data_IF_680059791711
#
_entry.id   IF_680059791711
#
_cell.length_a   1.000
_cell.length_b   1.000
_cell.length_c   1.000
_cell.angle_alpha   90.00
_cell.angle_beta   90.00
_cell.angle_gamma   90.00
#
_symmetry.space_group_name_H-M   'P 1'
#
loop_
_entity.id
_entity.type
_entity.pdbx_description
1 polymer ?
#
# COMPACT_ATOMS: atom_id res chain seq x y z
N UNK A 1 -28.18 -20.28 -11.57
CA UNK A 1 -27.40 -18.52 -10.70
C UNK A 1 -25.68 -18.93 -11.85
N UNK A 2 -25.89 -18.01 -13.22
CA UNK A 2 -25.00 -17.77 -14.16
C UNK A 2 -24.20 -16.82 -13.53
N UNK A 3 -23.33 -17.34 -12.75
CA UNK A 3 -21.99 -16.31 -12.16
C UNK A 3 -21.77 -15.83 -13.77
N UNK A 4 -21.67 -14.54 -13.85
CA UNK A 4 -20.93 -13.66 -14.99
C UNK A 4 -19.47 -13.77 -13.92
N UNK A 5 -18.58 -13.89 -14.85
CA UNK A 5 -16.78 -14.31 -14.64
C UNK A 5 -16.60 -13.01 -14.65
N UNK A 6 -16.41 -11.88 -13.87
CA UNK A 6 -15.92 -10.56 -13.97
C UNK A 6 -14.34 -10.36 -14.67
N UNK A 7 -14.46 -9.48 -15.61
CA UNK A 7 -13.39 -9.62 -16.58
C UNK A 7 -11.58 -9.40 -16.20
N UNK A 8 -10.50 -10.11 -16.16
CA UNK A 8 -9.42 -9.50 -15.89
C UNK A 8 -8.97 -9.08 -16.76
N UNK A 9 -8.08 -7.80 -15.80
CA UNK A 9 -7.57 -6.57 -15.88
C UNK A 9 -6.22 -6.71 -16.38
N UNK A 10 -5.53 -6.58 -17.41
CA UNK A 10 -4.40 -6.53 -17.41
C UNK A 10 -3.52 -5.39 -17.29
N UNK A 11 -2.28 -5.10 -16.87
CA UNK A 11 -1.21 -4.12 -16.31
C UNK A 11 0.25 -4.68 -16.46
N UNK A 12 0.68 -3.83 -16.38
CA UNK A 12 2.12 -4.16 -16.40
C UNK A 12 2.67 -4.26 -14.91
N UNK A 13 2.89 -3.11 -14.43
CA UNK A 13 3.00 -3.81 -12.49
C UNK A 13 1.76 -2.88 -11.62
N UNK A 14 2.02 -4.21 -10.38
CA UNK A 14 1.23 -3.29 -9.37
C UNK A 14 2.20 -3.64 -7.96
N UNK A 15 1.91 -2.29 -7.74
CA UNK A 15 2.28 -2.26 -5.93
C UNK A 15 1.36 -2.21 -5.24
N UNK A 16 1.21 -3.15 -4.13
CA UNK A 16 0.45 -3.14 -2.64
C UNK A 16 1.33 -2.89 -1.57
N UNK A 17 0.67 -2.60 -0.44
CA UNK A 17 2.00 -2.80 0.78
C UNK A 17 0.82 -2.94 1.88
N UNK A 18 1.01 -2.78 2.78
CA UNK A 18 0.60 -3.14 4.45
C UNK A 18 -0.89 -4.08 4.31
N UNK A 19 -0.43 -4.54 3.98
CA UNK A 19 -1.67 -6.35 3.35
C UNK A 19 -1.87 -6.58 4.97
N UNK A 20 -1.02 -6.60 6.20
CA UNK A 20 -0.90 -6.96 7.65
C UNK A 20 -1.45 -7.92 7.78
N UNK A 21 -1.32 -9.31 7.12
CA UNK A 21 -1.78 -11.01 7.32
C UNK A 21 -1.28 -11.17 8.42
N UNK A 22 -2.45 -11.80 9.44
CA UNK A 22 -2.11 -12.41 10.75
C UNK A 22 -2.82 -11.40 11.77
N UNK A 23 -3.15 -9.96 10.92
CA UNK A 23 -4.34 -8.55 11.57
C UNK A 23 -5.31 -9.51 11.23
N UNK A 24 -6.31 -9.37 12.52
CA UNK A 24 -8.19 -9.32 12.03
C UNK A 24 -8.45 -7.90 11.16
N UNK A 25 -8.06 -6.86 11.11
CA UNK A 25 -7.95 -5.68 10.26
C UNK A 25 -8.06 -5.79 8.63
N UNK A 26 -7.47 -7.35 8.47
CA UNK A 26 -6.40 -7.10 6.97
C UNK A 26 -7.96 -7.37 6.40
N UNK A 27 -8.41 -6.92 5.26
CA UNK A 27 -9.46 -7.18 4.23
C UNK A 27 -9.06 -7.89 3.44
N UNK A 28 -8.12 -9.14 3.73
CA UNK A 28 -7.98 -10.09 2.75
C UNK A 28 -8.69 -10.82 1.55
N UNK A 29 -9.82 -10.81 1.56
CA UNK A 29 -11.44 -11.36 0.45
C UNK A 29 -10.76 -10.57 -0.70
N UNK A 30 -10.52 -9.05 -0.14
CA UNK A 30 -10.34 -7.77 -1.37
C UNK A 30 -8.78 -8.06 -1.64
N UNK A 31 -7.87 -8.40 -0.96
CA UNK A 31 -6.79 -8.65 -1.36
C UNK A 31 -7.06 -9.82 -2.35
N UNK A 32 -7.49 -10.66 -1.89
CA UNK A 32 -7.71 -11.88 -3.19
C UNK A 32 -8.37 -11.95 -4.29
N UNK A 33 -9.68 -11.36 -4.45
CA UNK A 33 -10.16 -10.48 -5.45
C UNK A 33 -9.21 -9.89 -6.02
N UNK A 34 -8.54 -9.17 -5.69
CA UNK A 34 -7.56 -8.21 -6.48
C UNK A 34 -6.44 -8.79 -7.21
N UNK A 35 -6.03 -9.58 -6.68
CA UNK A 35 -5.04 -10.80 -6.69
C UNK A 35 -5.48 -11.32 -8.10
N UNK A 36 -6.64 -11.92 -8.14
CA UNK A 36 -7.08 -13.41 -8.89
C UNK A 36 -7.93 -12.32 -10.51
N UNK A 37 -8.16 -11.25 -10.22
CA UNK A 37 -8.51 -10.52 -11.10
C UNK A 37 -7.53 -9.87 -12.04
N UNK A 38 -6.68 -9.02 -11.40
CA UNK A 38 -5.62 -8.29 -12.09
C UNK A 38 -4.50 -9.08 -12.50
N UNK A 39 -4.24 -9.36 -13.88
CA UNK A 39 -2.99 -10.04 -14.11
C UNK A 39 -1.89 -9.09 -14.68
N UNK A 40 -0.46 -9.40 -14.12
CA UNK A 40 0.67 -8.30 -14.13
C UNK A 40 1.50 -9.18 -14.36
N UNK A 41 2.68 -8.28 -15.12
CA UNK A 41 3.94 -8.63 -15.63
C UNK A 41 4.84 -8.81 -13.85
N UNK A 42 4.85 -7.67 -13.12
CA UNK A 42 5.39 -7.57 -11.96
C UNK A 42 4.64 -7.20 -11.04
N UNK A 43 5.01 -7.90 -10.00
CA UNK A 43 3.98 -7.80 -8.12
C UNK A 43 5.02 -7.30 -7.71
N UNK A 44 5.22 -5.53 -6.77
CA UNK A 44 5.89 -5.66 -5.85
C UNK A 44 4.78 -5.54 -4.68
N UNK A 45 5.52 -6.27 -3.38
CA UNK A 45 4.70 -6.28 -2.55
C UNK A 45 5.76 -5.26 -1.44
N UNK A 46 5.32 -4.09 -0.57
CA UNK A 46 6.21 -3.10 -0.42
C UNK A 46 5.79 -3.06 1.22
N UNK A 47 5.90 -3.98 1.45
CA UNK A 47 6.28 -4.14 3.13
C UNK A 47 4.79 -4.12 4.06
N UNK A 48 4.65 -4.69 4.78
CA UNK A 48 4.20 -4.68 6.01
C UNK A 48 2.98 -6.40 5.24
N UNK A 49 3.56 -7.61 4.74
CA UNK A 49 2.39 -8.48 4.17
C UNK A 49 2.10 -9.08 4.98
N UNK A 50 3.01 -9.50 5.90
CA UNK A 50 2.57 -10.22 6.92
C UNK A 50 2.47 -9.65 8.19
N UNK A 51 1.83 -9.31 9.14
CA UNK A 51 1.87 -8.92 10.35
C UNK A 51 2.01 -9.61 11.89
N UNK A 52 3.87 -9.94 11.68
CA UNK A 52 4.23 -11.06 12.66
C UNK A 52 3.94 -10.03 14.13
N UNK A 53 4.15 -8.97 13.99
CA UNK A 53 4.24 -8.48 15.25
C UNK A 53 2.22 -8.90 16.18
N UNK A 54 1.46 -8.48 15.37
CA UNK A 54 -0.10 -9.37 15.91
C UNK A 54 0.14 -10.40 15.73
N UNK A 55 0.87 -11.43 15.24
CA UNK A 55 1.10 -12.83 15.46
C UNK A 55 1.69 -13.39 16.70
N UNK A 56 2.83 -12.70 17.00
CA UNK A 56 3.09 -12.94 18.15
C UNK A 56 2.75 -12.43 19.85
N UNK A 57 1.43 -11.47 19.46
CA UNK A 57 0.83 -11.26 20.42
C UNK A 57 -0.45 -11.80 20.72
N UNK A 58 -1.38 -12.12 19.46
CA UNK A 58 -2.42 -12.97 19.56
C UNK A 58 -2.27 -14.03 17.93
N UNK A 59 -2.53 -15.44 17.39
CA UNK A 59 -2.39 -15.86 16.82
C UNK A 59 -3.72 -16.16 16.21
N UNK A 60 -3.48 -15.37 14.74
CA UNK A 60 -4.98 -15.16 14.26
C UNK A 60 -4.62 -15.47 12.27
N UNK A 61 -4.76 -16.50 12.18
CA UNK A 61 -4.44 -16.89 10.72
C UNK A 61 -5.82 -17.97 9.83
N UNK A 62 -6.96 -17.22 9.56
CA UNK A 62 -7.82 -18.14 9.07
C UNK A 62 -7.17 -18.37 7.41
N UNK A 63 -8.04 -19.77 7.27
CA UNK A 63 -7.56 -20.00 5.44
C UNK A 63 -7.51 -19.10 4.53
N UNK A 64 -8.41 -17.37 4.59
CA UNK A 64 -8.42 -16.69 3.29
C UNK A 64 -6.69 -16.10 3.47
N UNK A 65 -6.15 -16.00 4.67
CA UNK A 65 -4.62 -15.97 4.63
C UNK A 65 -3.83 -16.61 3.82
N UNK A 66 -3.89 -17.83 3.95
CA UNK A 66 -3.15 -18.93 2.66
C UNK A 66 -3.44 -18.57 1.61
N UNK A 67 -5.06 -18.46 1.34
CA UNK A 67 -5.27 -18.76 0.29
C UNK A 67 -5.12 -17.35 -0.86
N UNK A 68 -4.56 -15.84 0.05
CA UNK A 68 -3.56 -15.03 -0.49
C UNK A 68 -2.57 -15.13 -0.81
N UNK A 69 -1.57 -15.85 0.12
CA UNK A 69 0.41 -16.51 0.26
C UNK A 69 0.13 -17.20 -1.42
N UNK A 70 -0.76 -18.51 -0.90
CA UNK A 70 -0.64 -19.44 -2.33
C UNK A 70 -0.90 -18.55 -3.67
N UNK A 71 -2.07 -17.30 -3.56
CA UNK A 71 -2.07 -16.45 -4.55
C UNK A 71 -1.27 -15.74 -5.40
N UNK A 72 -0.30 -15.04 -4.79
CA UNK A 72 0.92 -14.90 -4.67
C UNK A 72 2.22 -15.78 -5.55
N UNK A 73 2.33 -17.07 -4.59
CA UNK A 73 3.02 -17.36 -5.00
C UNK A 73 2.55 -18.37 -6.49
N UNK A 74 1.18 -18.49 -6.83
CA UNK A 74 0.59 -18.98 -7.74
C UNK A 74 1.02 -18.01 -9.26
N UNK A 75 1.00 -16.96 -8.92
CA UNK A 75 1.45 -16.02 -9.72
C UNK A 75 3.28 -15.93 -10.33
N UNK A 76 3.98 -16.19 -9.48
CA UNK A 76 5.00 -16.57 -9.72
C UNK A 76 5.24 -18.03 -10.52
N UNK A 77 4.62 -18.74 -10.40
CA UNK A 77 4.75 -20.02 -11.63
C UNK A 77 4.02 -19.71 -12.73
N UNK A 78 3.52 -18.63 -13.00
CA UNK A 78 2.39 -18.43 -14.34
C UNK A 78 3.38 -16.82 -15.00
N UNK A 79 4.69 -16.57 -14.20
CA UNK A 79 5.40 -15.64 -15.27
C UNK A 79 5.51 -13.95 -14.44
N UNK A 80 4.51 -14.08 -13.48
CA UNK A 80 4.81 -13.27 -13.08
C UNK A 80 6.00 -12.64 -11.70
N UNK A 81 7.17 -12.02 -12.27
CA UNK A 81 8.00 -11.51 -10.94
C UNK A 81 6.99 -10.73 -10.38
N UNK A 82 7.76 -11.29 -8.96
CA UNK A 82 7.44 -10.72 -7.42
C UNK A 82 8.46 -10.13 -6.79
N UNK A 83 8.86 -8.93 -6.23
CA UNK A 83 9.31 -8.07 -5.90
C UNK A 83 8.96 -8.08 -4.87
N UNK A 84 9.62 -8.39 -3.55
CA UNK A 84 9.18 -8.24 -2.05
C UNK A 84 10.29 -7.21 -1.34
N UNK A 85 9.94 -6.40 -1.19
CA UNK A 85 10.81 -5.02 -0.40
C UNK A 85 10.04 -5.26 1.31
N UNK A 86 10.47 -5.54 2.62
CA UNK A 86 9.62 -5.98 4.04
C UNK A 86 9.56 -4.95 4.86
N UNK A 87 8.79 -4.75 5.11
CA UNK A 87 8.51 -3.49 6.40
C UNK A 87 8.72 -4.07 7.67
N UNK A 88 8.20 -3.10 8.44
CA UNK A 88 8.88 -3.18 9.80
C UNK A 88 7.79 -4.53 11.02
N UNK A 89 6.64 -4.83 10.42
CA UNK A 89 5.80 -5.82 10.70
C UNK A 89 6.51 -6.87 10.11
N UNK A 90 6.82 -7.25 9.27
CA UNK A 90 7.69 -8.37 8.68
C UNK A 90 9.41 -8.05 8.40
N UNK A 91 10.17 -7.20 9.60
CA UNK A 91 11.11 -6.95 9.35
C UNK A 91 12.45 -8.20 9.15
N UNK A 92 11.62 -9.57 9.91
CA UNK A 92 12.43 -10.64 9.66
C UNK A 92 12.78 -11.34 8.51
N UNK A 93 12.44 -10.71 7.04
CA UNK A 93 12.55 -10.77 6.19
C UNK A 93 13.67 -10.35 5.75
N UNK A 94 13.67 -9.20 6.54
CA UNK A 94 15.18 -8.59 5.76
C UNK A 94 16.49 -9.34 5.85
N UNK A 95 16.77 -10.27 6.95
CA UNK A 95 17.30 -11.03 6.92
C UNK A 95 17.71 -12.21 5.55
N UNK A 96 16.80 -12.32 4.60
CA UNK A 96 17.25 -12.88 3.51
C UNK A 96 17.16 -12.65 2.41
N UNK A 97 17.23 -11.04 2.59
CA UNK A 97 17.49 -9.96 1.00
C UNK A 97 18.52 -10.28 0.55
N UNK A 98 18.00 -10.59 -0.44
CA UNK A 98 19.16 -10.56 -1.99
C UNK A 98 19.14 -12.41 -2.73
N UNK A 99 17.64 -12.94 -1.51
CA UNK A 99 17.33 -14.14 -1.84
C UNK A 99 16.56 -14.49 -2.96
N UNK A 100 16.70 -15.45 -3.79
CA UNK A 100 15.84 -15.95 -5.11
C UNK A 100 15.03 -17.04 -4.66
N UNK A 101 13.59 -16.78 -4.76
CA UNK A 101 12.92 -18.01 -4.98
C UNK A 101 12.14 -18.14 -6.04
N UNK A 102 12.23 -18.67 -7.48
CA UNK A 102 11.92 -18.91 -8.61
C UNK A 102 11.63 -17.31 -8.84
N UNK A 103 10.33 -17.18 -9.34
CA UNK A 103 10.33 -15.60 -10.04
C UNK A 103 9.86 -14.47 -8.54
N UNK A 104 10.31 -14.89 -7.73
CA UNK A 104 10.20 -14.28 -6.16
C UNK A 104 11.80 -13.89 -5.68
N UNK A 105 11.40 -12.42 -5.55
CA UNK A 105 12.91 -11.60 -5.18
C UNK A 105 12.43 -11.19 -4.01
N UNK A 106 13.76 -11.10 -2.92
CA UNK A 106 13.57 -10.38 -1.89
C UNK A 106 14.67 -9.30 -2.39
N UNK A 107 14.40 -7.96 -1.81
CA UNK A 107 14.93 -7.00 -1.62
C UNK A 107 14.97 -6.07 -0.51
N UNK A 108 16.00 -5.29 0.04
CA UNK A 108 15.71 -3.86 1.04
C UNK A 108 15.52 -2.92 0.45
N UNK A 109 15.34 -2.59 -0.68
CA UNK A 109 14.59 -1.30 -1.82
C UNK A 109 15.35 -1.94 -3.23
N UNK A 110 14.06 -1.77 -4.11
CA UNK A 110 14.58 -1.72 -5.61
C UNK A 110 14.38 -0.59 -6.08
N UNK A 111 15.18 -0.39 -7.22
CA UNK A 111 14.89 0.85 -8.55
C UNK A 111 14.56 -0.01 -9.62
N UNK A 112 12.45 0.52 -9.81
CA UNK A 112 11.79 0.35 -10.40
C UNK A 112 12.04 1.19 -11.90
N UNK A 113 12.29 0.62 -12.85
CA UNK A 113 12.35 1.58 -14.19
C UNK A 113 10.86 1.66 -14.83
N UNK A 114 10.37 2.38 -14.97
CA UNK A 114 8.59 2.31 -15.61
C UNK A 114 8.90 2.18 -17.25
N UNK A 115 7.92 1.56 -17.70
CA UNK A 115 7.66 1.76 -19.05
C UNK A 115 8.31 3.27 -19.89
N UNK A 116 7.72 4.22 -18.89
CA UNK A 116 8.45 5.73 -19.78
C UNK A 116 9.92 6.03 -19.15
N UNK A 117 10.56 4.98 -18.93
CA UNK A 117 11.91 5.77 -18.54
C UNK A 117 12.30 5.98 -16.97
N UNK A 118 11.22 6.20 -16.18
CA UNK A 118 11.52 6.71 -14.79
C UNK A 118 12.03 5.86 -14.04
N UNK A 119 12.77 6.68 -13.33
CA UNK A 119 13.18 5.71 -12.33
C UNK A 119 12.89 5.45 -10.57
N UNK A 120 11.97 4.81 -10.30
CA UNK A 120 11.40 4.77 -9.12
C UNK A 120 12.26 3.67 -7.83
N UNK A 121 12.24 4.50 -6.65
CA UNK A 121 12.91 4.01 -5.34
C UNK A 121 11.43 3.31 -5.28
N UNK A 122 11.67 2.07 -5.03
CA UNK A 122 10.85 1.15 -3.93
C UNK A 122 11.32 0.84 -3.04
N UNK A 123 10.31 0.95 -1.72
CA UNK A 123 10.90 0.78 0.00
C UNK A 123 9.82 0.88 1.06
N UNK A 124 9.48 0.18 1.78
CA UNK A 124 8.61 0.58 2.39
C UNK A 124 8.10 1.88 2.85
N UNK A 125 9.15 2.28 3.62
CA UNK A 125 9.45 4.33 4.23
C UNK A 125 9.63 3.78 5.89
N UNK A 126 9.05 3.14 6.38
CA UNK A 126 9.28 2.46 7.76
C UNK A 126 11.00 3.89 8.65
N UNK A 127 12.00 3.31 7.84
CA UNK A 127 13.45 4.18 7.39
C UNK A 127 13.24 5.87 8.01
N UNK A 128 12.08 6.23 7.22
CA UNK A 128 12.01 7.66 7.65
C UNK A 128 11.22 7.93 8.78
N UNK A 129 10.72 7.25 9.76
CA UNK A 129 9.88 8.16 11.06
C UNK A 129 11.21 8.17 11.90
N UNK A 130 12.74 7.65 11.59
CA UNK A 130 13.43 8.58 13.15
C UNK A 130 13.83 9.60 12.06
N UNK A 131 13.67 9.99 10.72
CA UNK A 131 13.67 11.69 10.51
C UNK A 131 12.69 12.50 10.89
N UNK A 132 11.75 11.61 11.35
CA UNK A 132 10.37 12.49 11.53
C UNK A 132 9.85 12.61 13.01
N UNK A 133 11.13 13.34 14.18
CA UNK A 133 10.63 13.40 15.00
C UNK A 133 8.92 13.21 16.05
N UNK A 134 9.27 11.77 15.79
CA UNK A 134 7.46 11.73 16.36
C UNK A 134 7.66 11.03 17.60
N UNK A 135 6.89 11.93 18.86
CA UNK A 135 7.25 11.48 20.28
C UNK A 135 6.85 9.90 20.50
N UNK A 136 7.61 9.36 20.51
CA UNK A 136 7.26 7.82 21.03
C UNK A 136 6.02 7.45 21.79
N UNK A 137 5.67 8.11 22.52
CA UNK A 137 4.28 8.14 23.33
C UNK A 137 2.97 8.45 22.71
N UNK A 138 3.08 9.84 21.50
CA UNK A 138 2.05 9.78 20.79
C UNK A 138 1.89 8.27 20.07
N UNK A 139 3.05 7.36 19.60
CA UNK A 139 2.27 6.43 18.93
C UNK A 139 2.28 5.35 20.18
N UNK A 140 2.50 5.34 21.30
CA UNK A 140 1.43 4.17 22.07
C UNK A 140 0.49 4.45 22.62
N UNK A 141 -0.08 6.03 22.39
CA UNK A 141 -1.37 6.65 22.56
C UNK A 141 -1.99 5.87 21.39
N UNK A 142 -1.64 6.64 20.54
CA UNK A 142 -2.02 6.46 18.96
C UNK A 142 -2.97 4.67 19.06
N UNK A 143 -2.12 3.81 19.38
CA UNK A 143 -1.97 2.46 19.00
C UNK A 143 -3.44 1.84 19.68
N UNK A 144 -3.85 2.28 21.01
CA UNK A 144 -5.00 1.76 21.30
C UNK A 144 -6.03 2.57 20.95
N UNK A 145 -6.00 3.56 20.61
CA UNK A 145 -6.85 4.49 19.92
C UNK A 145 -7.48 4.05 18.82
N UNK A 146 -6.73 3.69 18.40
CA UNK A 146 -6.74 3.33 16.72
C UNK A 146 -7.22 1.92 16.97
N UNK A 147 -7.18 1.06 17.32
CA UNK A 147 -7.58 -0.22 17.40
C UNK A 147 -9.53 -0.08 17.97
N UNK A 148 -9.31 0.85 18.93
CA UNK A 148 -10.93 0.95 19.09
C UNK A 148 -11.27 1.80 18.58
N UNK A 149 -10.65 3.03 17.42
CA UNK A 149 -11.56 3.33 15.93
C UNK A 149 -11.86 2.63 15.10
N UNK A 150 -10.51 1.37 14.65
CA UNK A 150 -11.30 0.06 13.92
C UNK A 150 -12.68 -0.44 14.30
N UNK A 151 -12.15 -0.87 15.28
CA UNK A 151 -13.57 -1.72 15.73
C UNK A 151 -14.89 -0.76 15.78
N UNK A 152 -14.82 0.23 15.75
CA UNK A 152 -15.93 1.34 15.24
C UNK A 152 -16.26 1.76 14.31
N UNK A 153 -14.85 1.89 13.54
CA UNK A 153 -14.96 1.75 11.56
C UNK A 153 -15.92 0.72 11.36
N UNK A 154 -15.70 -0.63 11.62
CA UNK A 154 -16.32 -1.82 11.23
C UNK A 154 -17.70 -1.41 11.06
N UNK A 155 -18.12 -1.28 12.48
CA UNK A 155 -19.75 -1.32 12.87
C UNK A 155 -20.24 -0.12 12.15
N UNK A 156 -20.01 1.21 11.65
CA UNK A 156 -20.44 1.75 11.06
C UNK A 156 -20.23 1.88 9.66
N UNK A 157 -19.31 1.12 8.78
CA UNK A 157 -19.18 0.61 7.81
C UNK A 157 -20.43 -0.52 7.15
N UNK A 158 -20.72 -1.66 8.21
CA UNK A 158 -21.56 -2.39 8.64
C UNK A 158 -23.28 -1.96 8.43
N UNK A 159 -23.09 -0.88 8.90
CA UNK A 159 -24.18 0.16 8.65
C UNK A 159 -24.69 0.54 7.70
N UNK A 160 -23.46 1.58 7.30
CA UNK A 160 -23.32 2.09 5.55
C UNK A 160 -23.58 1.11 4.63
N UNK A 161 -23.24 -0.12 4.67
CA UNK A 161 -23.73 -1.38 3.40
C UNK A 161 -25.07 -1.91 3.59
N UNK A 162 -25.38 -1.98 4.93
CA UNK A 162 -27.18 -2.26 4.95
C UNK A 162 -28.11 -0.69 4.51
N UNK A 163 -27.53 -0.17 4.31
CA UNK A 163 -28.10 1.62 3.69
C UNK A 163 -27.49 2.27 2.34
N UNK A 164 -27.06 1.26 1.78
CA UNK A 164 -26.64 1.14 0.44
C UNK A 164 -25.38 2.18 0.24
N UNK A 165 -24.70 2.94 1.38
CA UNK A 165 -23.29 3.54 0.95
C UNK A 165 -22.14 2.78 0.55
N UNK A 166 -21.32 3.73 0.23
CA UNK A 166 -20.18 2.75 0.20
C UNK A 166 -18.79 3.15 0.98
N UNK A 167 -18.30 2.35 1.15
CA UNK A 167 -17.42 1.85 2.17
C UNK A 167 -16.78 3.83 2.45
N UNK A 168 -16.70 3.85 4.35
CA UNK A 168 -15.46 5.29 4.73
C UNK A 168 -15.26 4.67 5.31
N UNK A 169 -13.76 5.67 5.60
CA UNK A 169 -12.56 5.62 6.55
C UNK A 169 -12.89 6.32 7.41
N UNK A 170 -13.61 6.35 8.99
CA UNK A 170 -13.76 7.14 9.93
C UNK A 170 -12.11 7.60 10.59
N UNK A 171 -11.41 6.23 11.05
CA UNK A 171 -10.20 6.51 11.18
C UNK A 171 -9.44 7.53 10.25
N UNK A 172 -9.28 6.95 8.81
CA UNK A 172 -9.12 8.17 8.03
C UNK A 172 -9.13 9.91 7.90
N UNK A 173 -10.79 10.20 8.24
CA UNK A 173 -11.31 11.50 8.54
C UNK A 173 -10.90 11.96 9.91
N UNK A 174 -10.67 11.05 10.46
CA UNK A 174 -10.33 11.81 12.07
C UNK A 174 -8.77 11.95 12.12
N UNK A 175 -7.75 11.15 11.48
CA UNK A 175 -6.69 11.21 11.41
C UNK A 175 -6.00 12.27 10.56
N UNK A 176 -7.13 12.92 9.35
CA UNK A 176 -6.76 14.23 8.57
C UNK A 176 -7.22 15.65 9.32
N UNK A 177 -7.56 15.66 10.26
CA UNK A 177 -8.43 16.76 11.03
C UNK A 177 -6.99 16.86 12.50
N UNK A 178 -6.07 16.20 12.99
CA UNK A 178 -5.08 16.13 13.83
C UNK A 178 -3.66 16.66 12.96
N UNK A 179 -3.53 18.14 12.99
CA UNK A 179 -3.15 18.52 12.85
C UNK A 179 -1.58 18.34 13.24
N UNK A 180 -1.17 17.26 14.16
CA UNK A 180 0.12 16.63 14.20
C UNK A 180 0.34 15.95 13.03
N UNK A 181 -0.80 15.17 13.04
CA UNK A 181 -0.81 13.55 12.06
C UNK A 181 0.02 14.54 10.96
N UNK A 182 -1.01 15.97 10.22
CA UNK A 182 -0.46 16.18 8.85
C UNK A 182 0.94 16.77 8.81
N UNK A 183 1.30 17.28 9.81
CA UNK A 183 2.84 17.43 9.87
C UNK A 183 3.53 16.46 9.56
N UNK A 184 3.50 15.44 10.48
CA UNK A 184 3.91 13.53 10.49
C UNK A 184 4.08 13.64 9.02
N UNK A 185 2.76 13.48 8.46
CA UNK A 185 2.84 12.91 6.61
C UNK A 185 3.58 13.97 6.33
N UNK A 186 3.86 15.16 5.75
CA UNK A 186 4.58 16.35 5.59
C UNK A 186 5.80 15.95 5.38
N UNK A 187 6.52 15.64 6.45
CA UNK A 187 7.78 15.52 6.62
C UNK A 187 8.34 14.38 6.47
N UNK A 188 7.25 12.64 6.47
CA UNK A 188 7.54 11.72 5.73
C UNK A 188 8.03 11.57 4.34
N UNK A 189 6.68 12.59 3.68
CA UNK A 189 6.86 12.77 2.58
C UNK A 189 8.14 13.56 1.85
N UNK A 190 8.62 14.41 2.28
CA UNK A 190 9.66 15.21 2.56
C UNK A 190 11.12 14.26 1.97
N UNK A 191 11.00 13.41 3.59
CA UNK A 191 12.16 12.25 3.65
C UNK A 191 12.02 11.44 2.50
N UNK A 192 11.11 11.14 2.27
CA UNK A 192 11.08 10.03 0.71
C UNK A 192 11.46 10.99 -0.12
N UNK A 193 10.91 11.73 -0.64
CA UNK A 193 11.10 12.51 -2.09
C UNK A 193 12.97 12.65 -1.75
N UNK A 194 13.42 13.05 -0.29
CA UNK A 194 14.65 13.54 -0.53
C UNK A 194 15.82 12.37 -0.46
N UNK A 195 14.75 10.81 -0.10
CA UNK A 195 15.48 9.44 -0.39
C UNK A 195 15.92 8.99 -1.52
N UNK A 196 15.26 9.66 -2.53
CA UNK A 196 15.11 9.42 -4.09
C UNK A 196 16.29 10.17 -4.77
N UNK A 197 15.82 11.65 -4.28
CA UNK A 197 16.82 12.62 -4.79
C UNK A 197 18.42 12.39 -4.74
N UNK A 198 18.87 11.82 -3.58
CA UNK A 198 19.98 11.47 -3.17
C UNK A 198 20.07 10.23 -4.10
N UNK A 199 19.58 9.83 -4.18
CA UNK A 199 20.07 8.35 -5.41
C UNK A 199 19.76 9.24 -6.51
N UNK A 200 19.15 9.95 -7.31
CA UNK A 200 19.34 10.79 -8.64
C UNK A 200 18.02 10.12 -9.38
N UNK A 201 17.13 9.52 -8.37
CA UNK A 201 16.28 9.02 -9.15
C UNK A 201 14.67 9.85 -9.30
N UNK A 202 14.08 9.56 -10.06
CA UNK A 202 12.71 10.10 -10.22
C UNK A 202 11.77 10.34 -9.48
N UNK A 203 11.63 9.19 -8.63
CA UNK A 203 10.60 9.29 -7.76
C UNK A 203 10.73 8.00 -6.54
N UNK A 204 9.46 7.89 -5.57
CA UNK A 204 9.61 6.71 -4.73
C UNK A 204 8.33 6.54 -4.61
N UNK A 205 8.60 4.96 -4.56
CA UNK A 205 7.19 4.48 -4.56
C UNK A 205 7.37 3.68 -2.50
N UNK A 206 6.14 4.02 -1.75
CA UNK A 206 6.30 3.27 -0.41
C UNK A 206 4.78 3.37 -0.42
N UNK A 207 5.08 2.34 1.08
CA UNK A 207 3.54 2.07 1.99
C UNK A 207 3.81 2.59 3.43
N UNK A 208 3.64 2.33 4.65
CA UNK A 208 4.00 2.76 6.10
C UNK A 208 3.01 3.87 6.42
N UNK A 209 2.56 4.63 5.81
CA UNK A 209 1.81 5.48 6.46
C UNK A 209 0.37 5.38 6.30
N UNK A 210 -0.58 4.40 5.55
CA UNK A 210 -1.44 4.06 5.20
C UNK A 210 -2.19 5.04 4.88
N UNK A 211 -1.71 5.99 3.17
CA UNK A 211 -2.26 6.95 2.55
C UNK A 211 -1.87 7.01 1.26
N UNK A 212 -2.75 6.68 0.90
CA UNK A 212 -2.73 6.29 -0.95
C UNK A 212 -2.68 7.95 -1.64
N UNK A 213 -1.27 8.10 -2.09
CA UNK A 213 -1.23 9.28 -3.09
C UNK A 213 -0.20 9.31 -3.78
N UNK A 214 -0.83 9.92 -4.70
CA UNK A 214 0.45 10.61 -5.90
C UNK A 214 0.12 11.84 -6.21
N UNK A 215 1.67 11.93 -5.87
CA UNK A 215 1.98 13.66 -5.79
C UNK A 215 3.42 14.10 -6.42
N UNK A 216 3.62 15.22 -7.02
CA UNK A 216 5.03 15.73 -7.07
C UNK A 216 5.27 16.70 -5.82
N UNK A 217 6.43 16.35 -5.63
CA UNK A 217 7.29 17.08 -4.16
C UNK A 217 8.93 17.47 -5.04
N UNK A 218 8.94 19.12 -5.34
CA UNK A 218 10.16 19.36 -6.04
C UNK A 218 10.66 18.72 -6.91
N UNK A 219 10.15 18.43 -7.98
CA UNK A 219 9.87 17.63 -9.26
C UNK A 219 10.29 16.06 -8.68
N UNK A 220 10.46 15.71 -7.96
CA UNK A 220 10.53 14.21 -7.36
C UNK A 220 8.57 13.47 -7.38
N UNK A 221 8.57 12.40 -7.98
CA UNK A 221 7.31 11.89 -8.07
C UNK A 221 7.29 10.86 -6.72
N UNK A 222 6.11 11.44 -5.85
CA UNK A 222 5.57 10.55 -4.95
C UNK A 222 4.55 9.76 -4.79
N UNK A 223 4.86 8.40 -4.37
CA UNK A 223 3.61 7.47 -4.38
C UNK A 223 3.51 6.76 -3.51
N UNK A 224 2.49 7.09 -2.91
CA UNK A 224 2.03 6.13 -1.44
C UNK A 224 0.97 4.79 -1.77
N UNK A 225 1.27 4.01 -1.60
CA UNK A 225 0.07 2.35 -2.35
C UNK A 225 -1.04 2.29 -1.03
N UNK A 226 -1.25 3.18 -0.30
CA UNK A 226 -1.99 3.23 1.00
C UNK A 226 -2.04 1.52 1.90
N UNK A 227 -3.06 1.17 2.16
CA UNK A 227 -3.12 -0.13 3.13
C UNK A 227 -4.04 -1.09 2.19
N UNK A 228 -4.27 -2.36 2.99
CA UNK A 228 -5.24 -3.45 2.32
C UNK A 228 -5.87 -3.37 4.16
N UNK A 229 -6.01 -2.83 5.12
CA UNK A 229 -7.44 -2.36 6.13
C UNK A 229 -8.04 -1.32 5.58
N UNK A 230 -8.12 0.00 5.53
CA UNK A 230 -8.89 0.60 5.55
C UNK A 230 -8.90 0.99 3.81
N UNK A 231 -8.00 1.48 3.34
CA UNK A 231 -7.97 2.40 2.07
C UNK A 231 -7.83 1.60 0.76
N UNK A 232 -7.74 0.36 1.31
CA UNK A 232 -7.72 -1.18 0.12
C UNK A 232 -7.39 -0.19 -1.24
N UNK A 233 -5.78 -0.08 -1.17
CA UNK A 233 -5.46 0.47 -2.70
C UNK A 233 -4.64 -0.06 -2.89
N UNK A 234 -4.23 0.06 -4.63
CA UNK A 234 -2.79 -0.49 -5.31
C UNK A 234 -2.65 0.49 -5.93
N UNK A 235 -1.26 1.12 -6.07
CA UNK A 235 -0.44 1.66 -7.17
C UNK A 235 0.02 0.87 -8.41
N UNK A 236 -0.55 1.24 -9.36
CA UNK A 236 -0.68 0.65 -11.39
C UNK A 236 0.04 1.22 -11.87
N UNK A 237 1.06 0.86 -12.52
CA UNK A 237 1.06 0.66 -14.16
C UNK A 237 0.63 0.43 -14.97
N UNK A 238 -0.11 1.16 -15.95
CA UNK A 238 -0.88 0.47 -16.91
C UNK A 238 0.54 -0.11 -18.19
N UNK A 239 -0.32 -0.70 -19.52
CA UNK A 239 0.31 -0.88 -20.64
C UNK A 239 0.92 0.05 -20.78
N UNK A 240 0.39 1.39 -21.00
CA UNK A 240 0.86 2.54 -21.50
C UNK A 240 1.78 3.39 -20.88
N UNK A 241 2.15 2.79 -19.63
CA UNK A 241 3.76 3.13 -18.68
C UNK A 241 2.70 4.31 -17.91
N UNK A 242 1.49 4.37 -17.46
CA UNK A 242 0.90 5.65 -16.90
C UNK A 242 1.04 4.72 -15.32
N UNK A 243 1.02 5.74 -14.51
CA UNK A 243 1.05 5.80 -13.02
C UNK A 243 -0.45 5.67 -12.16
N UNK A 244 -1.24 5.12 -11.86
CA UNK A 244 -2.47 5.36 -11.36
C UNK A 244 -2.73 4.46 -10.07
N UNK A 245 -3.67 5.30 -9.36
CA UNK A 245 -3.74 4.94 -7.79
C UNK A 245 -5.24 3.99 -8.05
N UNK A 246 -5.47 3.13 -7.75
CA UNK A 246 -6.90 1.90 -7.84
C UNK A 246 -7.01 2.01 -6.63
N UNK A 247 -8.73 1.86 -6.03
CA UNK A 247 -9.54 1.93 -4.74
C UNK A 247 -10.00 0.64 -5.05
N UNK A 248 -9.94 -0.54 -4.23
CA UNK A 248 -10.57 -1.28 -4.58
C UNK A 248 -11.77 -1.40 -3.59
N UNK A 249 -12.86 -1.96 -3.92
CA UNK A 249 -13.89 -2.12 -2.74
C UNK A 249 -14.61 -3.17 -3.02
N UNK A 250 -16.12 -3.29 -2.07
CA UNK A 250 -16.74 -4.31 -1.89
C UNK A 250 -17.21 -4.72 -3.44
N UNK A 251 -17.84 -3.62 -3.57
CA UNK A 251 -18.66 -3.65 -4.90
C UNK A 251 -18.28 -4.49 -6.10
N UNK A 252 -16.56 -4.41 -6.05
CA UNK A 252 -15.98 -5.11 -7.40
C UNK A 252 -16.12 -4.60 -8.53
N UNK A 253 -16.28 -3.10 -8.63
CA UNK A 253 -17.28 -2.88 -9.83
C UNK A 253 -15.97 -1.76 -9.98
N UNK A 254 -15.78 -0.44 -9.19
CA UNK A 254 -14.89 0.21 -9.28
C UNK A 254 -13.65 0.31 -8.86
N UNK A 255 -12.89 0.39 -10.22
CA UNK A 255 -11.53 0.77 -10.68
C UNK A 255 -11.63 2.72 -10.62
N UNK A 256 -12.12 3.09 -9.61
CA UNK A 256 -11.72 4.65 -9.40
C UNK A 256 -10.35 5.24 -9.41
N UNK A 257 -9.84 5.33 -10.76
CA UNK A 257 -9.00 6.34 -10.49
C UNK A 257 -9.16 7.42 -9.78
N UNK A 258 -7.91 7.58 -8.45
CA UNK A 258 -8.11 8.84 -8.10
C UNK A 258 -7.93 9.56 -9.04
N UNK A 259 -8.85 11.23 -8.90
CA UNK A 259 -8.60 11.77 -9.72
C UNK A 259 -6.97 12.48 -9.95
N UNK A 260 -6.71 12.98 -10.95
CA UNK A 260 -5.62 12.98 -11.21
C UNK A 260 -5.06 14.44 -10.15
N UNK A 261 -3.90 14.48 -9.69
CA UNK A 261 -4.05 15.76 -8.84
C UNK A 261 -3.81 16.89 -9.55
N UNK A 262 -4.51 18.13 -9.09
CA UNK A 262 -4.19 19.65 -9.67
C UNK A 262 -2.58 19.69 -9.34
N UNK A 263 -2.31 19.69 -10.41
CA UNK A 263 -0.47 20.09 -10.42
C UNK A 263 -0.54 21.53 -10.08
N UNK A 264 -0.59 22.20 -9.04
CA UNK A 264 -0.27 23.32 -7.82
C UNK A 264 0.46 23.96 -8.60
N UNK A 265 0.86 24.89 -9.86
CA UNK A 265 1.66 25.39 -9.95
C UNK A 265 1.93 26.36 -9.13
N UNK A 266 3.36 26.39 -9.12
CA UNK A 266 4.13 27.25 -7.86
C UNK A 266 4.27 28.63 -8.39
N UNK A 267 4.04 29.27 -7.80
CA UNK A 267 4.11 31.15 -7.79
C UNK A 267 5.49 31.17 -8.29
N UNK A 268 5.46 31.55 -9.78
CA UNK A 268 6.67 32.10 -10.16
C UNK A 268 7.28 33.30 -9.44
N UNK A 269 8.56 33.11 -8.87
CA UNK A 269 9.02 33.95 -8.00
C UNK A 269 9.11 35.36 -8.60
N UNK A 270 8.85 36.49 -8.53
CA UNK A 270 8.88 37.82 -9.26
C UNK A 270 10.28 38.13 -8.55
#
# INVERSE_FOLDING_TARGET
MTGTSRPIIHVRSAFISDIHLGSRECRAELVLEFLRRVQMEQLFLVGDIVDVWSLRRSFYWPQIHNDVLRTILGKTKHGTRVIYVPGNHDEQMREICGTLFGNLEIHREYVHTTLREQKLLVMHGDEFDGAVQCSRWLTALGSGLYDVTLGANRLVNALRRRLGYPYWSLAGYLKSRVGNAMKYVHSFEQAAAQAARRRELDGIVCGHIHRPEITELDGILYCNTGDWVESCSALIEDRGGELELWHWNDAGSALQAAPKPAVKALPRAA
#
